data_IF_537180094348
#
_entry.id   IF_537180094348
#
_cell.length_a   1.000
_cell.length_b   1.000
_cell.length_c   1.000
_cell.angle_alpha   90.00
_cell.angle_beta   90.00
_cell.angle_gamma   90.00
#
_symmetry.space_group_name_H-M   'P 1'
#
loop_
_entity.id
_entity.type
_entity.pdbx_description
1 polymer ?
#
# COMPACT_ATOMS: atom_id res chain seq x y z
N UNK A 1 18.85 12.19 -5.64
CA UNK A 1 19.22 10.38 -6.63
C UNK A 1 17.66 10.00 -6.50
N UNK A 2 16.94 10.44 -7.45
CA UNK A 2 15.34 9.58 -7.11
C UNK A 2 15.40 7.89 -7.54
N UNK A 3 15.34 7.03 -6.00
CA UNK A 3 15.58 5.82 -6.49
C UNK A 3 13.76 5.72 -7.08
N UNK A 4 13.95 4.64 -8.32
CA UNK A 4 12.47 4.58 -8.76
C UNK A 4 12.62 2.91 -8.56
N UNK A 5 11.37 2.13 -8.89
CA UNK A 5 10.98 0.99 -8.75
C UNK A 5 11.24 0.09 -10.33
N UNK A 6 12.15 -0.29 -9.74
CA UNK A 6 12.33 -1.86 -11.23
C UNK A 6 11.84 -3.03 -10.90
N UNK A 7 10.94 -2.96 -12.00
CA UNK A 7 10.27 -4.25 -11.98
C UNK A 7 11.05 -5.09 -12.81
N UNK A 8 10.90 -6.34 -13.14
CA UNK A 8 11.74 -7.34 -13.81
C UNK A 8 11.07 -7.26 -14.70
N UNK A 9 11.84 -6.83 -16.30
CA UNK A 9 11.30 -6.86 -17.31
C UNK A 9 11.08 -8.00 -18.22
N UNK A 10 11.66 -9.24 -17.40
CA UNK A 10 11.53 -10.37 -18.38
C UNK A 10 11.10 -11.64 -17.17
N UNK A 11 9.86 -12.46 -17.55
CA UNK A 11 9.62 -13.44 -16.81
C UNK A 11 7.87 -13.10 -16.51
N UNK A 12 7.04 -13.18 -15.37
CA UNK A 12 6.40 -13.27 -14.61
C UNK A 12 6.46 -11.80 -13.58
N UNK A 13 5.63 -10.90 -13.61
CA UNK A 13 5.31 -10.13 -12.31
C UNK A 13 4.34 -10.80 -11.59
N UNK A 14 4.41 -10.57 -10.15
CA UNK A 14 3.26 -10.45 -9.84
C UNK A 14 2.98 -8.93 -8.73
N UNK A 15 1.99 -8.91 -9.14
CA UNK A 15 1.32 -7.93 -8.31
C UNK A 15 0.45 -7.94 -7.08
N UNK A 16 0.61 -7.54 -6.25
CA UNK A 16 -0.47 -7.35 -4.21
C UNK A 16 -1.33 -6.24 -4.85
N UNK A 17 -2.66 -6.26 -5.29
CA UNK A 17 -3.87 -5.35 -5.08
C UNK A 17 -4.42 -4.88 -3.55
N UNK A 18 -4.53 -3.77 -3.22
CA UNK A 18 -5.13 -3.63 -1.87
C UNK A 18 -6.24 -2.67 -2.20
N UNK A 19 -7.61 -2.71 -1.77
CA UNK A 19 -7.91 -1.19 -2.36
C UNK A 19 -9.28 -1.50 -0.75
N UNK A 20 -9.92 -0.60 -0.71
CA UNK A 20 -10.97 -0.01 -0.07
C UNK A 20 -10.97 -0.62 1.73
N UNK A 21 -9.77 -0.68 2.16
CA UNK A 21 -9.50 -1.16 3.69
C UNK A 21 -10.40 -0.02 4.54
N UNK A 22 -10.49 1.08 4.18
CA UNK A 22 -11.72 1.77 5.21
C UNK A 22 -10.90 1.79 6.38
N UNK A 23 -9.83 2.14 6.68
CA UNK A 23 -9.47 2.47 8.17
C UNK A 23 -9.75 3.69 9.26
N UNK A 24 -10.11 3.24 9.89
CA UNK A 24 -10.25 4.61 11.33
C UNK A 24 -9.01 4.71 11.98
N UNK A 25 -8.81 5.52 12.28
CA UNK A 25 -7.50 5.65 13.29
C UNK A 25 -8.03 5.66 14.75
N UNK A 26 -9.04 5.11 15.13
CA UNK A 26 -9.80 4.47 16.18
C UNK A 26 -9.56 2.70 15.69
N UNK A 27 -8.63 1.76 15.88
CA UNK A 27 -8.46 0.57 16.04
C UNK A 27 -10.26 0.05 16.68
N UNK A 28 -10.78 0.19 17.11
CA UNK A 28 -12.54 -0.07 18.13
C UNK A 28 -13.11 0.18 16.97
N UNK A 29 -13.35 0.89 16.54
CA UNK A 29 -14.26 1.53 15.15
C UNK A 29 -14.62 0.77 13.97
N UNK A 30 -16.05 0.84 13.64
CA UNK A 30 -16.48 -0.43 12.40
C UNK A 30 -17.16 0.48 11.36
N UNK A 31 -16.31 -0.13 10.40
CA UNK A 31 -17.44 0.51 9.02
C UNK A 31 -18.45 -1.02 9.28
N UNK A 32 -20.21 -0.56 8.77
CA UNK A 32 -21.46 -1.69 8.73
C UNK A 32 -20.77 -2.89 9.78
N UNK A 33 -20.21 -2.50 11.17
CA UNK A 33 -20.05 -3.42 11.98
C UNK A 33 -18.57 -4.17 12.16
N UNK A 34 -17.81 -4.18 11.11
CA UNK A 34 -16.88 -4.70 10.69
C UNK A 34 -15.49 -3.57 11.43
N UNK A 35 -14.81 -3.97 12.22
CA UNK A 35 -13.62 -3.51 12.88
C UNK A 35 -12.54 -3.37 11.70
N UNK A 36 -11.89 -2.76 10.62
CA UNK A 36 -11.74 -2.84 9.70
C UNK A 36 -10.13 -2.76 9.94
N UNK A 37 -9.21 -2.22 10.64
CA UNK A 37 -8.09 -2.17 11.11
C UNK A 37 -7.80 -3.56 11.60
N UNK A 38 -8.88 -4.68 12.37
CA UNK A 38 -8.63 -5.43 12.69
C UNK A 38 -8.42 -6.59 11.29
N UNK A 39 -9.64 -6.61 10.56
CA UNK A 39 -9.78 -6.95 9.29
C UNK A 39 -8.82 -7.17 8.52
N UNK A 40 -8.59 -6.09 8.24
CA UNK A 40 -7.19 -5.45 7.64
C UNK A 40 -5.80 -6.33 7.61
N UNK A 41 -5.87 -6.09 8.89
CA UNK A 41 -4.77 -6.93 10.09
C UNK A 41 -4.72 -8.39 9.51
N UNK A 42 -5.83 -8.73 9.88
CA UNK A 42 -5.85 -10.06 9.52
C UNK A 42 -5.80 -10.76 8.02
N UNK A 43 -6.05 -9.79 6.96
CA UNK A 43 -5.74 -10.12 5.41
C UNK A 43 -4.39 -9.95 5.23
N UNK A 44 -3.61 -8.83 5.85
CA UNK A 44 -2.40 -8.66 6.09
C UNK A 44 -1.55 -9.73 6.02
N UNK A 45 -1.74 -10.28 7.18
CA UNK A 45 -0.93 -11.60 7.98
C UNK A 45 -1.17 -13.23 7.29
N UNK A 46 -2.44 -13.32 6.74
CA UNK A 46 -2.99 -14.47 5.64
C UNK A 46 -2.49 -13.77 4.29
N UNK A 47 -2.07 -13.36 4.30
CA UNK A 47 -1.24 -13.08 2.53
C UNK A 47 0.11 -13.11 3.00
N UNK A 48 0.86 -12.61 4.26
CA UNK A 48 2.20 -13.68 4.32
C UNK A 48 2.40 -14.97 4.77
N UNK A 49 1.46 -15.57 5.02
CA UNK A 49 1.35 -16.98 5.49
C UNK A 49 0.83 -17.78 3.55
N UNK A 50 0.19 -16.49 3.16
CA UNK A 50 -0.18 -17.75 2.18
C UNK A 50 1.47 -17.69 0.62
N UNK A 51 1.84 -16.36 0.77
CA UNK A 51 2.95 -15.58 0.02
C UNK A 51 4.05 -16.81 -0.13
N UNK A 52 4.05 -17.46 -0.85
CA UNK A 52 5.33 -18.42 -1.59
C UNK A 52 6.62 -17.62 -1.88
N UNK A 53 6.55 -16.71 -2.21
CA UNK A 53 7.42 -15.60 -3.26
C UNK A 53 6.75 -14.07 -2.78
N UNK A 54 7.60 -13.06 -3.00
CA UNK A 54 7.76 -11.96 -2.88
C UNK A 54 7.13 -11.13 -3.53
N UNK A 55 5.61 -10.39 -3.63
CA UNK A 55 5.48 -9.22 -4.84
C UNK A 55 6.68 -8.19 -5.26
N UNK A 56 6.39 -8.49 -6.95
CA UNK A 56 6.84 -7.48 -7.36
C UNK A 56 6.66 -5.59 -6.97
N UNK A 57 5.68 -5.45 -6.86
CA UNK A 57 4.81 -4.01 -6.32
C UNK A 57 3.74 -4.15 -5.54
N UNK A 58 3.07 -3.67 -4.83
CA UNK A 58 1.75 -3.55 -4.21
C UNK A 58 1.11 -2.55 -4.59
N UNK A 59 -0.21 -2.25 -5.24
CA UNK A 59 -0.98 -1.49 -5.34
C UNK A 59 -1.97 -1.05 -4.23
N UNK A 60 -2.03 0.29 -3.59
CA UNK A 60 -2.80 0.68 -2.87
C UNK A 60 -3.85 1.42 -3.44
N UNK A 61 -5.04 1.33 -3.92
CA UNK A 61 -5.97 1.83 -5.10
C UNK A 61 -7.42 2.64 -4.63
N UNK A 62 -6.55 3.17 -3.45
CA UNK A 62 -7.82 4.61 -3.11
C UNK A 62 -8.72 3.41 -1.83
N UNK A 63 -9.47 4.62 -0.84
CA UNK A 63 -10.07 4.74 0.12
C UNK A 63 -9.23 4.14 1.20
N UNK A 64 -8.16 4.25 1.35
CA UNK A 64 -7.06 3.78 2.49
C UNK A 64 -7.97 4.09 4.22
N UNK A 65 -8.33 5.28 4.18
CA UNK A 65 -8.95 5.57 5.41
C UNK A 65 -10.03 6.38 5.25
N UNK A 66 -11.04 6.37 6.67
CA UNK A 66 -12.49 6.70 6.28
C UNK A 66 -12.47 7.89 7.03
N UNK A 67 -12.19 7.81 8.19
CA UNK A 67 -12.44 9.07 9.46
C UNK A 67 -11.71 10.21 8.60
N UNK A 68 -10.90 10.50 7.80
CA UNK A 68 -9.96 11.72 7.25
C UNK A 68 -9.35 12.07 8.16
N UNK A 69 -8.70 11.00 9.32
CA UNK A 69 -7.73 11.61 10.38
C UNK A 69 -6.27 10.46 9.47
N UNK A 70 -5.53 11.64 10.17
CA UNK A 70 -4.29 10.96 9.45
C UNK A 70 -3.15 10.19 10.36
N UNK A 71 -3.49 9.69 11.63
CA UNK A 71 -3.54 8.55 12.36
C UNK A 71 -3.68 7.01 11.40
N UNK A 72 -4.80 6.91 10.70
CA UNK A 72 -5.06 6.45 9.60
C UNK A 72 -4.41 5.82 8.67
N UNK A 73 -3.38 6.86 8.19
CA UNK A 73 -2.14 6.76 7.24
C UNK A 73 -1.35 5.86 7.71
N UNK A 74 -1.11 6.24 9.25
CA UNK A 74 0.21 5.55 9.80
C UNK A 74 -0.26 4.10 10.25
N UNK A 75 -1.32 3.36 10.42
CA UNK A 75 -1.60 2.43 10.63
C UNK A 75 -1.36 1.39 9.78
N UNK A 76 -2.29 2.08 8.07
CA UNK A 76 -2.08 1.55 6.72
C UNK A 76 -0.41 1.21 7.08
N UNK A 77 0.65 1.79 6.92
CA UNK A 77 1.51 1.81 6.56
C UNK A 77 2.01 1.03 7.75
N UNK A 78 2.19 0.96 9.07
CA UNK A 78 2.92 0.25 10.20
C UNK A 78 1.89 -1.62 9.30
N UNK A 79 0.71 -1.90 9.01
CA UNK A 79 0.41 -2.79 8.58
C UNK A 79 1.29 -3.77 7.76
N UNK A 80 1.30 -2.84 6.53
CA UNK A 80 1.55 -3.09 5.30
C UNK A 80 3.17 -3.44 4.96
N UNK A 81 3.77 -2.95 6.22
CA UNK A 81 5.01 -3.07 6.22
C UNK A 81 5.97 -4.71 5.95
N UNK A 82 5.14 -5.17 6.74
CA UNK A 82 5.45 -6.83 6.91
C UNK A 82 5.41 -7.42 5.75
N UNK A 83 4.97 -6.54 4.39
CA UNK A 83 4.48 -7.45 3.39
C UNK A 83 5.60 -7.27 2.46
N UNK A 84 7.26 -6.48 2.95
CA UNK A 84 8.36 -6.76 2.37
C UNK A 84 8.72 -6.58 0.89
N UNK A 85 7.28 -5.69 -0.01
CA UNK A 85 7.56 -5.19 -0.79
C UNK A 85 7.06 -3.34 -1.21
N UNK A 86 7.66 -2.83 -2.27
CA UNK A 86 7.04 -1.61 -2.35
C UNK A 86 6.00 -1.32 -2.93
N UNK A 87 5.61 -0.59 -2.29
CA UNK A 87 3.78 0.07 -2.44
C UNK A 87 3.69 1.27 -2.79
N UNK A 88 2.17 1.10 -3.90
CA UNK A 88 2.74 2.70 -4.68
C UNK A 88 0.82 2.66 -4.51
N UNK A 89 0.46 3.86 -4.25
CA UNK A 89 -0.51 4.62 -3.91
C UNK A 89 -1.52 5.07 -5.04
N UNK A 90 -2.86 5.58 -4.63
CA UNK A 90 -3.99 6.52 -5.47
C UNK A 90 -4.48 6.45 -4.43
N UNK A 91 -5.02 8.04 -4.62
CA UNK A 91 -6.44 8.28 -3.47
C UNK A 91 -7.13 7.66 -3.70
N UNK A 92 -8.57 7.61 -2.86
CA UNK A 92 -9.86 7.78 -3.19
C UNK A 92 -10.36 8.69 -2.80
N UNK A 93 -12.04 9.03 -2.58
CA UNK A 93 -12.41 10.06 -2.43
C UNK A 93 -12.84 10.51 -0.88
N UNK A 94 -12.18 9.18 -0.08
CA UNK A 94 -12.42 9.21 1.56
C UNK A 94 -10.61 9.74 2.10
N UNK A 95 -9.64 9.77 1.00
CA UNK A 95 -8.55 9.83 1.39
C UNK A 95 -8.22 11.35 1.18
N UNK A 96 -7.31 12.32 2.28
CA UNK A 96 -7.56 13.71 2.14
C UNK A 96 -5.96 13.88 1.70
N UNK A 97 -5.88 14.76 0.85
CA UNK A 97 -4.24 15.44 0.25
C UNK A 97 -4.37 16.80 1.52
N UNK A 98 -2.91 17.34 1.58
CA UNK A 98 -1.57 16.95 1.68
C UNK A 98 -1.40 15.57 2.47
N UNK A 99 -1.95 15.17 3.20
CA UNK A 99 -1.82 14.65 4.78
C UNK A 99 -1.22 13.11 4.48
N UNK A 100 -2.32 12.44 3.35
CA UNK A 100 -2.16 10.81 2.34
C UNK A 100 -0.54 10.95 2.17
N UNK A 101 -0.36 12.03 0.88
CA UNK A 101 1.35 12.07 0.32
C UNK A 101 2.26 12.65 1.49
N UNK A 102 2.27 13.04 2.36
CA UNK A 102 3.28 13.56 3.44
C UNK A 102 3.23 12.86 4.58
N UNK A 103 2.46 11.93 4.77
CA UNK A 103 2.63 10.91 5.81
C UNK A 103 2.89 9.51 5.34
N UNK A 104 2.70 9.32 4.22
CA UNK A 104 2.99 7.81 3.13
C UNK A 104 4.34 8.18 3.08
N UNK A 105 4.95 9.20 2.75
CA UNK A 105 6.33 9.48 2.46
C UNK A 105 7.51 9.95 3.81
N UNK A 106 6.40 9.24 4.61
CA UNK A 106 7.64 9.63 5.62
C UNK A 106 8.26 7.20 5.65
N UNK A 107 7.49 6.69 5.22
CA UNK A 107 7.79 5.58 4.88
C UNK A 107 8.68 4.76 3.48
N UNK A 108 9.90 4.18 3.94
CA UNK A 108 11.14 3.80 2.85
C UNK A 108 9.95 3.00 1.92
N UNK A 109 9.01 2.04 2.14
CA UNK A 109 8.56 1.21 1.50
C UNK A 109 7.03 1.41 0.64
N UNK A 110 7.22 2.77 0.77
CA UNK A 110 5.64 3.54 0.14
C UNK A 110 6.16 4.16 -0.59
N UNK A 111 5.75 4.74 -1.38
CA UNK A 111 6.04 5.45 -2.96
C UNK A 111 5.15 6.17 -3.76
N UNK A 112 5.06 7.47 -3.95
CA UNK A 112 4.36 7.90 -4.82
C UNK A 112 4.15 7.26 -6.18
N UNK A 113 3.48 7.41 -6.81
CA UNK A 113 2.85 6.59 -7.79
C UNK A 113 3.68 6.42 -9.31
N UNK A 114 3.89 8.54 -9.07
CA UNK A 114 5.14 8.97 -10.57
C UNK A 114 6.42 8.22 -10.55
N UNK A 115 6.78 7.23 -9.38
CA UNK A 115 8.18 7.17 -9.69
C UNK A 115 8.84 5.59 -10.06
N UNK A 116 7.97 5.32 -11.51
CA UNK A 116 7.92 4.08 -12.39
C UNK A 116 8.85 4.64 -13.66
N UNK A 117 9.97 3.62 -13.52
CA UNK A 117 10.78 3.41 -15.30
C UNK A 117 11.17 2.35 -15.22
N UNK A 118 10.65 2.03 -16.79
CA UNK A 118 11.27 0.78 -16.89
C UNK A 118 12.83 0.55 -17.41
N UNK A 119 13.67 0.18 -17.33
CA UNK A 119 14.82 -0.07 -18.30
C UNK A 119 15.16 -1.23 -19.26
N UNK A 120 14.54 -0.79 -20.11
CA UNK A 120 14.72 -1.73 -21.54
C UNK A 120 16.56 -1.86 -21.82
N UNK A 121 16.78 -2.32 -20.89
CA UNK A 121 18.76 -2.62 -21.53
C UNK A 121 18.23 -3.86 -22.22
N UNK A 122 18.12 -3.90 -23.67
CA UNK A 122 18.42 -4.49 -24.99
C UNK A 122 18.42 -4.17 -25.77
N UNK A 123 19.37 -3.53 -26.54
CA UNK A 123 19.79 -3.73 -27.64
C UNK A 123 19.94 -4.87 -28.53
N UNK A 124 19.00 -5.07 -29.62
CA UNK A 124 18.76 -5.69 -30.24
C UNK A 124 20.09 -5.85 -31.20
#
# INVERSE_FOLDING_TARGET
MHEYIKLPVTGVIKLLQITDPHLFSNPEETLLNVKTVKSFSAVIEQINKQAKQYFDLVLATGDLIQDNNIAGYHYFAQITNSLNSPIVWLEGNHDVQPSMSEILAQYKHILPINKFYSVSNGSF
#
